data_IF_255883574040
#
_entry.id   IF_255883574040
#
_cell.length_a   1.000
_cell.length_b   1.000
_cell.length_c   1.000
_cell.angle_alpha   90.00
_cell.angle_beta   90.00
_cell.angle_gamma   90.00
#
_symmetry.space_group_name_H-M   'P 1'
#
loop_
_entity.id
_entity.type
_entity.pdbx_description
1 polymer ?
#
# COMPACT_ATOMS: atom_id res chain seq x y z
N UNK A 1 73.78 -3.23 -14.16
CA UNK A 1 72.19 -3.97 -14.48
C UNK A 1 71.49 -3.86 -13.70
N UNK A 2 71.72 -3.46 -12.33
CA UNK A 2 70.63 -3.43 -11.15
C UNK A 2 69.48 -2.23 -11.66
N UNK A 3 69.97 -0.90 -12.19
CA UNK A 3 68.98 0.26 -12.18
C UNK A 3 67.86 0.28 -13.33
N UNK A 4 68.10 -0.94 -14.24
CA UNK A 4 67.09 -1.16 -15.65
C UNK A 4 65.69 -2.20 -14.69
N UNK A 5 66.54 -2.94 -13.81
CA UNK A 5 65.55 -4.17 -13.55
C UNK A 5 64.21 -3.51 -12.39
N UNK A 6 64.72 -2.40 -11.63
CA UNK A 6 64.19 -2.01 -10.65
C UNK A 6 62.76 -0.73 -11.29
N UNK A 7 62.97 -0.16 -12.52
CA UNK A 7 62.14 0.70 -13.73
C UNK A 7 61.11 -0.36 -14.06
N UNK A 8 61.80 -1.52 -14.59
CA UNK A 8 60.48 -2.23 -15.33
C UNK A 8 59.79 -2.91 -14.66
N UNK A 9 60.13 -3.00 -13.38
CA UNK A 9 59.31 -4.01 -11.91
C UNK A 9 57.88 -2.45 -11.34
N UNK A 10 59.00 -1.30 -11.37
CA UNK A 10 57.59 -0.54 -11.05
C UNK A 10 56.35 0.28 -11.97
N UNK A 11 56.80 -0.27 -13.69
CA UNK A 11 56.13 -0.12 -14.91
C UNK A 11 55.15 -1.31 -14.52
N UNK A 12 55.40 -2.36 -14.50
CA UNK A 12 54.49 -3.28 -14.47
C UNK A 12 53.24 -3.66 -12.93
N UNK A 13 53.78 -3.15 -11.95
CA UNK A 13 52.97 -2.65 -10.70
C UNK A 13 51.80 -1.47 -11.16
N UNK A 14 52.24 -0.33 -11.96
CA UNK A 14 51.18 0.50 -12.17
C UNK A 14 50.32 0.17 -13.40
N UNK A 15 51.04 -0.93 -14.04
CA UNK A 15 49.61 -1.34 -15.05
C UNK A 15 48.38 -2.37 -14.62
N UNK A 16 49.05 -2.55 -13.62
CA UNK A 16 48.13 -4.00 -12.56
C UNK A 16 47.25 -3.00 -11.80
N UNK A 17 47.46 -1.97 -11.47
CA UNK A 17 46.21 -0.76 -10.73
C UNK A 17 45.47 -0.28 -11.40
N UNK A 18 45.40 -0.41 -12.93
CA UNK A 18 44.80 0.52 -13.99
C UNK A 18 43.03 -0.68 -14.72
N UNK A 19 43.44 -1.33 -13.83
CA UNK A 19 42.35 -2.67 -14.47
C UNK A 19 41.59 -3.12 -13.42
N UNK A 20 41.79 -2.81 -12.08
CA UNK A 20 40.56 -3.21 -11.22
C UNK A 20 39.20 -2.67 -11.92
N UNK A 21 38.03 -3.64 -12.37
CA UNK A 21 36.65 -3.02 -12.54
C UNK A 21 36.56 -2.57 -11.39
N UNK A 22 35.96 -1.35 -11.63
CA UNK A 22 35.32 -0.13 -10.62
C UNK A 22 34.34 -1.19 -10.16
N UNK A 23 33.99 -1.59 -9.07
CA UNK A 23 32.77 -2.26 -8.20
C UNK A 23 31.55 -1.07 -8.58
N UNK A 24 30.94 -1.60 -9.36
CA UNK A 24 29.66 0.10 -9.53
C UNK A 24 29.20 -0.27 -8.00
N UNK A 25 28.80 0.72 -7.05
CA UNK A 25 28.34 0.55 -5.64
C UNK A 25 26.64 -0.23 -6.47
N UNK A 26 26.02 -0.72 -5.88
CA UNK A 26 24.80 -1.00 -6.01
C UNK A 26 24.14 -0.53 -5.16
N UNK A 27 23.21 -0.11 -5.68
CA UNK A 27 22.13 1.30 -5.42
C UNK A 27 21.19 0.45 -4.35
N UNK A 28 20.87 1.35 -3.55
CA UNK A 28 19.87 0.40 -2.30
C UNK A 28 18.39 0.87 -2.28
N UNK A 29 17.78 0.49 -2.37
CA UNK A 29 16.25 0.69 -2.56
C UNK A 29 15.56 0.30 -1.31
N UNK A 30 14.90 0.69 -0.83
CA UNK A 30 13.68 0.45 0.76
C UNK A 30 12.22 0.30 0.06
N UNK A 31 11.23 -0.47 0.24
CA UNK A 31 9.75 -0.44 -0.20
C UNK A 31 8.96 -0.55 1.14
N UNK A 32 8.78 0.69 1.68
CA UNK A 32 7.75 0.86 2.79
C UNK A 32 6.39 -0.22 2.07
N UNK A 33 5.90 -0.90 2.84
CA UNK A 33 4.94 -1.68 2.94
C UNK A 33 3.93 -1.41 4.16
N UNK A 34 3.70 -2.75 5.03
CA UNK A 34 2.68 -2.49 6.09
C UNK A 34 2.93 -3.82 7.15
N UNK A 35 1.81 -4.18 7.92
CA UNK A 35 2.38 -5.17 8.71
C UNK A 35 1.98 -6.34 8.20
N UNK A 36 2.70 -7.38 8.55
CA UNK A 36 3.09 -8.86 8.01
C UNK A 36 1.82 -9.64 7.70
N UNK A 37 0.53 -9.43 8.03
CA UNK A 37 -0.45 -10.08 8.04
C UNK A 37 -1.56 -9.35 6.81
N UNK A 38 -1.28 -8.53 6.40
CA UNK A 38 -1.70 -7.83 5.40
C UNK A 38 -0.86 -7.93 3.79
N UNK A 39 -1.53 -7.41 2.92
CA UNK A 39 -1.71 -7.84 1.37
C UNK A 39 0.07 -6.78 1.10
N UNK A 40 0.68 -5.93 1.73
CA UNK A 40 1.21 -5.00 1.13
C UNK A 40 2.76 -5.59 1.13
N UNK A 41 2.52 -6.74 2.77
CA UNK A 41 4.44 -6.74 2.95
C UNK A 41 4.06 -8.29 2.07
N UNK A 42 3.90 -9.44 2.35
CA UNK A 42 3.69 -10.32 0.92
C UNK A 42 4.16 -9.97 -0.71
N UNK A 43 3.59 -8.93 -1.18
CA UNK A 43 3.52 -8.15 -2.51
C UNK A 43 4.94 -7.59 -2.63
N UNK A 44 5.43 -6.55 -1.54
CA UNK A 44 6.21 -5.96 -1.43
C UNK A 44 7.92 -6.74 -1.33
N UNK A 45 7.71 -7.15 -0.75
CA UNK A 45 8.49 -8.39 -0.52
C UNK A 45 8.78 -8.84 -2.32
N UNK A 46 7.76 -9.98 -3.05
CA UNK A 46 7.59 -10.29 -4.55
C UNK A 46 8.35 -9.31 -4.78
N UNK A 47 7.85 -7.87 -4.45
CA UNK A 47 8.65 -6.52 -5.86
C UNK A 47 9.89 -6.12 -5.25
N UNK A 48 10.44 -6.37 -3.99
CA UNK A 48 11.80 -6.47 -3.83
C UNK A 48 12.32 -7.27 -4.30
N UNK A 49 12.26 -8.75 -4.37
CA UNK A 49 12.88 -9.95 -5.02
C UNK A 49 13.18 -9.22 -6.52
N UNK A 50 11.83 -9.01 -7.23
CA UNK A 50 12.03 -9.05 -8.17
C UNK A 50 12.92 -7.69 -9.40
N UNK A 51 12.76 -6.44 -8.47
CA UNK A 51 13.74 -5.29 -8.66
C UNK A 51 15.14 -6.09 -8.14
N UNK A 52 15.77 -6.71 -7.62
CA UNK A 52 16.66 -7.08 -7.00
C UNK A 52 17.38 -8.03 -8.47
N UNK A 53 16.28 -8.85 -9.08
CA UNK A 53 16.33 -9.87 -9.64
C UNK A 53 16.95 -8.95 -11.16
N UNK A 54 16.06 -8.18 -11.72
CA UNK A 54 15.93 -8.01 -13.04
C UNK A 54 16.20 -5.95 -13.19
N UNK A 55 16.24 -5.22 -11.87
CA UNK A 55 16.98 -3.89 -12.53
C UNK A 55 18.44 -4.28 -12.02
N UNK A 56 19.50 -3.61 -13.41
CA UNK A 56 20.45 -3.86 -12.98
C UNK A 56 21.78 -2.84 -12.01
N UNK A 57 21.95 -3.02 -11.01
CA UNK A 57 22.98 -2.44 -10.31
C UNK A 57 21.64 -2.07 -9.05
N UNK A 58 20.69 -2.47 -8.85
CA UNK A 58 19.64 -2.33 -7.82
C UNK A 58 19.72 -3.33 -6.74
N UNK A 59 19.40 -2.98 -5.63
CA UNK A 59 19.14 -4.32 -4.07
C UNK A 59 18.00 -3.52 -3.55
N UNK A 60 16.55 -4.49 -3.85
CA UNK A 60 15.96 -3.56 -3.51
C UNK A 60 15.35 -4.52 -2.00
N UNK A 61 14.81 -3.85 -0.63
CA UNK A 61 14.22 -4.57 0.79
C UNK A 61 13.02 -4.01 0.64
N UNK A 62 11.75 -5.30 1.47
CA UNK A 62 10.66 -4.94 1.96
C UNK A 62 10.86 -4.36 3.20
N UNK A 63 10.07 -3.42 3.81
CA UNK A 63 10.42 -2.73 4.65
C UNK A 63 8.88 -2.76 5.87
N UNK A 64 8.81 -3.48 6.94
CA UNK A 64 7.30 -3.45 7.68
C UNK A 64 7.37 -1.91 8.73
N UNK A 65 6.07 -1.89 7.96
CA UNK A 65 6.01 0.12 8.92
C UNK A 65 4.27 -0.12 9.17
N UNK A 66 3.54 0.75 9.84
CA UNK A 66 2.35 1.02 9.84
C UNK A 66 1.28 0.87 9.00
N UNK A 67 1.87 1.27 7.55
CA UNK A 67 1.54 1.62 6.23
C UNK A 67 0.98 2.88 5.87
N UNK A 68 0.11 3.17 5.25
CA UNK A 68 -0.19 4.20 4.07
C UNK A 68 0.02 5.85 4.64
N UNK A 69 -0.15 5.98 6.08
CA UNK A 69 0.21 7.30 6.57
C UNK A 69 1.97 7.59 6.93
N UNK A 70 1.93 5.99 8.02
CA UNK A 70 3.91 6.34 7.84
C UNK A 70 4.56 6.24 6.59
N UNK A 71 4.15 5.61 5.66
CA UNK A 71 5.07 5.38 4.22
C UNK A 71 5.25 6.62 3.67
N UNK A 72 3.83 7.26 3.73
CA UNK A 72 3.94 8.99 3.31
C UNK A 72 5.21 9.48 4.07
N UNK A 73 5.07 9.73 5.06
CA UNK A 73 5.88 10.37 6.24
C UNK A 73 7.82 9.67 5.76
N UNK A 74 7.88 8.64 5.49
CA UNK A 74 9.01 8.12 5.12
C UNK A 74 9.14 8.45 3.93
N UNK A 75 8.56 8.35 2.50
CA UNK A 75 8.97 9.63 1.13
C UNK A 75 9.01 10.48 1.63
N UNK A 76 8.66 11.42 2.47
CA UNK A 76 8.89 13.06 2.75
C UNK A 76 10.22 13.20 3.05
N UNK A 77 10.66 12.15 4.15
CA UNK A 77 11.83 12.00 4.80
C UNK A 77 13.32 11.36 3.59
N UNK A 78 12.57 10.82 2.57
CA UNK A 78 13.58 10.14 1.84
C UNK A 78 14.46 8.66 2.58
N UNK A 79 13.70 8.40 3.43
CA UNK A 79 13.91 7.20 4.37
C UNK A 79 14.02 5.83 3.35
N UNK A 80 12.78 5.67 2.96
CA UNK A 80 12.38 5.17 1.66
C UNK A 80 12.16 4.98 0.16
N UNK A 81 12.22 4.75 -0.86
CA UNK A 81 12.14 5.33 -2.29
C UNK A 81 10.88 4.80 -3.00
N UNK A 82 9.95 3.82 -2.83
CA UNK A 82 8.72 3.54 -3.01
C UNK A 82 7.88 2.85 -1.42
N UNK A 83 6.91 3.02 -1.92
CA UNK A 83 5.79 2.60 -0.99
C UNK A 83 4.33 2.81 -1.06
N UNK A 84 3.74 1.30 -0.84
CA UNK A 84 2.41 1.10 -0.88
C UNK A 84 0.85 1.95 -0.09
N UNK A 85 0.66 2.65 -0.87
CA UNK A 85 -0.54 4.01 -0.15
C UNK A 85 -1.75 3.88 -0.67
N UNK A 86 -2.52 3.75 0.40
CA UNK A 86 -3.74 3.99 -0.20
C UNK A 86 -3.84 5.37 -0.79
N UNK A 87 -5.15 5.67 -1.99
CA UNK A 87 -4.95 6.90 -2.75
C UNK A 87 -5.50 7.63 -2.05
N UNK A 88 -6.33 7.67 -0.92
CA UNK A 88 -6.95 8.61 0.16
C UNK A 88 -5.98 9.37 0.35
N UNK A 89 -4.89 8.76 1.40
CA UNK A 89 -4.16 9.05 1.98
C UNK A 89 -3.15 9.88 1.41
N UNK A 90 -2.70 9.09 -0.42
CA UNK A 90 -1.73 9.47 -0.80
C UNK A 90 -2.23 11.24 -1.32
N UNK A 91 -3.49 11.45 -1.88
CA UNK A 91 -3.88 12.80 -1.92
C UNK A 91 -3.61 13.61 -0.46
N UNK A 92 -4.13 13.42 0.83
CA UNK A 92 -4.14 14.00 1.91
C UNK A 92 -2.78 14.50 2.20
N UNK A 93 -1.33 13.34 1.71
CA UNK A 93 -0.47 14.02 1.66
C UNK A 93 0.26 14.87 0.61
N UNK A 94 -0.45 14.93 -0.30
CA UNK A 94 0.08 15.66 -1.54
C UNK A 94 -0.22 17.23 -1.25
N UNK A 95 -1.38 17.29 -0.86
CA UNK A 95 -2.23 18.78 -0.02
C UNK A 95 -1.77 18.85 0.33
N UNK A 96 -1.20 18.07 1.49
CA UNK A 96 -0.92 18.55 3.03
C UNK A 96 -2.26 18.64 3.74
N UNK A 97 -2.89 18.20 3.59
CA UNK A 97 -4.45 17.80 4.75
C UNK A 97 -3.58 17.16 5.23
N UNK A 98 -4.80 16.97 6.66
CA UNK A 98 -4.58 16.16 8.00
C UNK A 98 -4.45 14.94 7.50
N UNK A 99 -3.83 13.75 8.04
CA UNK A 99 -2.72 14.54 9.27
C UNK A 99 -1.20 14.54 9.15
N UNK A 100 -0.99 15.55 7.61
CA UNK A 100 0.05 15.83 7.38
C UNK A 100 0.44 16.73 7.34
N UNK A 101 1.36 17.93 8.08
CA UNK A 101 1.74 19.01 8.63
C UNK A 101 2.18 20.18 7.45
N UNK A 102 2.72 19.27 6.10
CA UNK A 102 3.09 20.66 5.06
C UNK A 102 2.82 18.84 3.58
N UNK A 103 2.62 19.36 2.32
CA UNK A 103 2.75 18.79 1.16
C UNK A 103 3.64 17.84 1.19
N UNK A 104 3.52 16.49 0.51
CA UNK A 104 4.78 15.61 0.45
C UNK A 104 5.12 15.55 -1.42
N UNK A 105 6.52 15.70 -1.82
CA UNK A 105 6.79 15.46 -2.94
C UNK A 105 6.57 14.12 -3.33
N UNK A 106 5.34 13.82 -3.84
CA UNK A 106 5.61 12.61 -4.07
C UNK A 106 4.71 12.16 -5.54
N UNK A 107 5.21 11.00 -6.15
CA UNK A 107 4.42 10.83 -7.54
C UNK A 107 3.91 9.27 -7.62
N UNK A 108 3.42 8.78 -8.32
CA UNK A 108 2.91 7.32 -8.54
C UNK A 108 3.30 6.79 -9.49
N UNK A 109 3.88 5.58 -9.36
CA UNK A 109 4.63 4.68 -10.77
C UNK A 109 3.07 3.87 -11.08
N UNK A 110 1.97 3.50 -10.71
CA UNK A 110 1.49 2.55 -11.11
C UNK A 110 0.08 2.58 -9.41
N UNK A 111 -1.40 2.65 -10.06
CA UNK A 111 -2.25 2.07 -9.42
C UNK A 111 -2.60 0.17 -9.39
N UNK A 112 -2.38 -0.35 -8.35
CA UNK A 112 -1.80 -1.40 -8.37
C UNK A 112 -3.63 -2.39 -8.20
N UNK A 113 -4.13 -1.95 -7.38
CA UNK A 113 -5.16 -3.06 -7.10
C UNK A 113 -6.71 -1.86 -6.21
N UNK A 114 -8.01 -2.31 -6.28
CA UNK A 114 -8.77 -1.88 -4.94
C UNK A 114 -8.36 -2.48 -3.35
N UNK A 115 -8.36 -1.85 -2.53
CA UNK A 115 -8.45 -1.83 -1.28
C UNK A 115 -10.04 -2.33 -0.37
N UNK A 116 -9.96 -3.11 -0.14
CA UNK A 116 -11.73 -3.23 0.41
C UNK A 116 -11.99 -2.92 1.77
N UNK A 117 -12.61 -2.30 2.31
CA UNK A 117 -12.72 -1.78 3.77
C UNK A 117 -13.92 -2.61 4.76
N UNK A 118 -12.69 -4.19 5.10
CA UNK A 118 -13.21 -5.05 5.69
C UNK A 118 -13.82 -3.51 6.98
N UNK A 119 -15.26 -4.31 7.91
CA UNK A 119 -15.54 -4.43 9.46
C UNK A 119 -15.79 -5.31 9.90
N UNK A 120 -15.16 -5.81 10.43
CA UNK A 120 -15.17 -7.17 11.04
C UNK A 120 -16.01 -7.44 11.90
N UNK A 121 -16.93 -8.58 12.55
CA UNK A 121 -16.90 -8.85 13.91
C UNK A 121 -17.03 -10.03 13.55
N UNK A 122 -18.16 -10.47 15.10
CA UNK A 122 -18.29 -11.79 14.81
C UNK A 122 -20.38 -12.07 15.22
N UNK A 123 -20.55 -12.98 14.53
CA UNK A 123 -22.30 -12.87 14.06
C UNK A 123 -23.07 -13.20 15.34
N UNK A 124 -22.70 -13.29 17.06
CA UNK A 124 -23.58 -13.20 18.22
C UNK A 124 -23.05 -11.63 18.85
N UNK A 125 -22.32 -10.85 17.85
CA UNK A 125 -21.79 -9.71 18.27
C UNK A 125 -22.99 -8.67 18.75
N UNK A 126 -24.12 -8.96 18.08
CA UNK A 126 -25.60 -7.97 17.71
C UNK A 126 -24.99 -6.71 16.35
N UNK A 127 -24.07 -6.56 16.42
CA UNK A 127 -23.62 -5.56 15.30
C UNK A 127 -23.83 -5.85 14.17
N UNK A 128 -24.67 -4.96 13.26
CA UNK A 128 -25.89 -5.36 12.39
C UNK A 128 -25.21 -3.94 11.11
N UNK A 129 -24.72 -2.72 11.91
CA UNK A 129 -24.30 -1.72 10.58
C UNK A 129 -23.31 -0.94 11.72
N UNK A 130 -22.99 0.08 10.96
CA UNK A 130 -22.10 0.84 11.81
C UNK A 130 -22.21 1.45 12.78
N UNK A 131 -23.44 2.32 12.71
CA UNK A 131 -24.12 2.93 14.10
C UNK A 131 -24.66 2.21 14.81
N UNK A 132 -24.28 0.78 15.02
CA UNK A 132 -24.41 -0.26 16.61
C UNK A 132 -22.62 -0.27 16.53
N UNK A 133 -21.65 0.40 16.74
CA UNK A 133 -20.30 0.75 16.70
C UNK A 133 -20.42 1.65 18.20
N UNK A 134 -21.55 2.23 18.56
CA UNK A 134 -21.53 3.51 19.65
C UNK A 134 -21.12 2.21 20.92
N UNK A 135 -20.49 2.49 22.26
CA UNK A 135 -20.45 2.41 23.15
C UNK A 135 -19.57 0.95 22.45
N UNK A 136 -19.26 0.13 21.40
CA UNK A 136 -18.29 -1.02 21.75
C UNK A 136 -16.68 -0.57 21.74
N UNK A 137 -16.32 -1.60 21.74
CA UNK A 137 -14.28 -1.67 21.96
C UNK A 137 -14.28 -1.90 20.26
N UNK A 138 -13.23 -1.04 19.55
CA UNK A 138 -13.58 -1.19 18.10
C UNK A 138 -12.13 -0.47 17.52
N UNK A 139 -11.42 -1.29 17.36
CA UNK A 139 -9.94 -1.08 16.53
C UNK A 139 -10.12 -1.00 15.16
N UNK A 140 -9.51 0.74 14.98
CA UNK A 140 -9.34 1.63 13.72
C UNK A 140 -8.41 1.38 12.86
N UNK A 141 -7.76 0.10 13.11
CA UNK A 141 -6.34 0.10 12.38
C UNK A 141 -4.71 0.16 13.28
N UNK A 142 -4.03 -0.09 12.80
CA UNK A 142 -2.46 0.76 13.12
C UNK A 142 -2.73 1.58 13.11
N UNK A 143 -2.07 2.89 14.65
CA UNK A 143 -1.86 3.97 14.80
C UNK A 143 -0.78 4.85 13.15
N UNK A 144 -1.18 5.37 12.56
CA UNK A 144 -0.61 5.90 11.44
C UNK A 144 -0.98 5.27 10.22
N UNK A 145 -1.59 4.40 10.23
CA UNK A 145 -2.42 3.02 9.09
C UNK A 145 -3.49 3.86 7.88
N UNK A 146 -3.08 3.97 7.01
CA UNK A 146 -4.79 4.42 5.78
C UNK A 146 -5.95 3.70 6.20
N UNK A 147 -5.79 2.40 7.07
CA UNK A 147 -6.85 1.76 7.26
C UNK A 147 -7.77 2.78 8.90
N UNK A 148 -7.09 3.32 9.62
CA UNK A 148 -7.01 4.49 10.22
C UNK A 148 -8.15 5.34 9.72
N UNK A 149 -7.31 6.20 8.90
CA UNK A 149 -8.00 6.99 7.69
C UNK A 149 -9.23 6.99 7.74
N UNK A 150 -9.52 5.84 7.05
CA UNK A 150 -10.79 5.39 6.21
C UNK A 150 -11.61 4.86 7.07
N UNK A 151 -11.38 4.37 8.67
CA UNK A 151 -12.58 4.07 9.48
C UNK A 151 -12.82 5.35 10.37
N UNK A 152 -12.27 6.64 11.01
CA UNK A 152 -12.62 7.49 11.10
C UNK A 152 -13.84 8.35 9.94
N UNK A 153 -13.32 8.17 9.40
CA UNK A 153 -14.40 8.78 8.07
C UNK A 153 -15.62 7.77 7.56
N UNK A 154 -15.59 6.42 7.86
CA UNK A 154 -16.35 5.68 8.26
C UNK A 154 -17.54 6.27 9.69
N UNK A 155 -16.48 6.03 10.26
CA UNK A 155 -17.51 6.40 11.83
C UNK A 155 -18.19 8.17 11.64
N UNK A 156 -17.68 8.60 11.18
CA UNK A 156 -18.27 10.23 11.11
C UNK A 156 -18.89 10.18 9.93
N UNK A 157 -18.94 9.89 9.37
CA UNK A 157 -20.10 9.30 7.89
C UNK A 157 -21.07 8.34 8.57
N UNK A 158 -20.84 8.06 9.41
CA UNK A 158 -21.94 6.96 10.30
C UNK A 158 -22.76 7.76 11.59
N UNK A 159 -22.41 8.99 11.52
CA UNK A 159 -22.62 9.54 12.82
C UNK A 159 -22.19 9.40 14.41
N UNK A 160 -20.86 8.83 13.79
CA UNK A 160 -20.00 8.69 15.08
C UNK A 160 -18.88 9.29 15.23
N UNK A 161 -18.46 9.80 16.44
CA UNK A 161 -16.98 10.51 17.04
C UNK A 161 -16.42 9.30 17.03
N UNK A 162 -15.13 9.25 16.38
CA UNK A 162 -13.96 8.01 16.73
C UNK A 162 -13.52 7.57 17.93
N UNK A 163 -13.56 9.38 18.84
CA UNK A 163 -13.04 9.53 19.89
C UNK A 163 -13.47 9.56 21.15
N UNK A 164 -14.96 9.52 20.77
CA UNK A 164 -15.86 9.58 21.91
C UNK A 164 -17.20 8.91 22.04
N UNK A 165 -17.79 8.45 20.69
CA UNK A 165 -18.70 7.33 20.95
C UNK A 165 -17.86 5.54 20.96
N UNK A 166 -16.97 5.14 20.67
CA UNK A 166 -16.36 3.95 20.49
C UNK A 166 -14.87 4.03 22.05
N UNK A 167 -14.58 3.06 22.64
CA UNK A 167 -13.63 2.17 22.85
C UNK A 167 -12.35 1.72 21.91
N UNK A 168 -11.87 2.77 21.64
CA UNK A 168 -10.87 3.13 20.50
C UNK A 168 -9.58 2.27 20.32
N UNK A 169 -9.38 1.18 19.61
CA UNK A 169 -8.31 0.57 19.93
C UNK A 169 -7.37 0.92 18.40
N UNK A 170 -5.90 1.20 18.19
CA UNK A 170 -5.16 1.00 17.53
C UNK A 170 -4.50 -0.05 16.81
N UNK A 171 -5.11 -0.94 16.13
CA UNK A 171 -4.02 -2.48 16.42
C UNK A 171 -4.07 -2.91 14.71
N UNK A 172 -2.88 -3.97 14.23
CA UNK A 172 -2.89 -3.91 12.53
C UNK A 172 -3.58 -4.81 13.18
N UNK A 173 -3.71 -5.60 11.59
CA UNK A 173 -5.04 -6.58 11.14
C UNK A 173 -5.00 -8.22 11.76
N UNK A 174 -3.44 -7.95 12.27
CA UNK A 174 -3.23 -9.53 12.79
C UNK A 174 -3.65 -9.33 14.24
N UNK A 175 -3.09 -8.05 14.76
CA UNK A 175 -3.31 -8.21 16.36
C UNK A 175 -4.97 -7.81 16.50
N UNK A 176 -5.82 -7.04 15.91
CA UNK A 176 -7.12 -7.38 15.46
C UNK A 176 -7.89 -8.30 15.53
N UNK A 177 -7.31 -9.06 14.55
CA UNK A 177 -8.16 -10.49 14.48
C UNK A 177 -7.84 -11.58 16.07
N UNK A 178 -6.82 -11.30 16.42
CA UNK A 178 -6.90 -11.89 17.59
C UNK A 178 -7.50 -11.16 18.58
N UNK A 179 -7.38 -9.90 18.68
CA UNK A 179 -8.28 -9.94 19.92
C UNK A 179 -9.99 -9.65 19.75
N UNK A 180 -10.44 -9.44 18.76
CA UNK A 180 -11.40 -10.02 18.13
C UNK A 180 -12.03 -11.49 18.57
N UNK A 181 -10.97 -12.37 18.35
CA UNK A 181 -11.22 -13.74 18.56
C UNK A 181 -11.35 -14.32 20.31
N UNK A 182 -10.32 -13.40 21.24
CA UNK A 182 -10.31 -13.18 22.49
C UNK A 182 -11.57 -12.62 23.11
N UNK A 183 -11.84 -12.10 22.50
CA UNK A 183 -13.12 -11.30 23.13
C UNK A 183 -12.55 -9.98 23.90
N UNK A 184 -11.72 -9.15 22.96
CA UNK A 184 -10.96 -8.22 24.06
C UNK A 184 -11.65 -6.82 23.36
N UNK A 185 -12.02 -6.87 22.17
CA UNK A 185 -12.38 -5.62 21.32
C UNK A 185 -14.01 -6.92 20.50
N UNK A 186 -14.99 -5.62 20.28
CA UNK A 186 -16.28 -5.96 19.44
C UNK A 186 -16.44 -5.81 18.12
N UNK A 187 -15.59 -5.13 17.76
CA UNK A 187 -14.85 -5.19 15.92
C UNK A 187 -13.94 -4.40 15.57
N UNK A 188 -13.46 -4.56 13.87
CA UNK A 188 -12.14 -3.92 13.68
C UNK A 188 -12.64 -3.48 12.44
N UNK A 189 -11.69 -2.13 12.07
CA UNK A 189 -12.01 -1.85 10.39
C UNK A 189 -10.34 -2.55 10.15
N UNK A 190 -10.51 -2.85 8.69
CA UNK A 190 -9.12 -3.61 7.75
C UNK A 190 -9.46 -2.75 6.75
N UNK A 191 -8.23 -1.93 6.25
CA UNK A 191 -8.94 -1.75 4.41
C UNK A 191 -7.40 -2.79 3.53
N UNK A 192 -7.56 -3.42 2.64
CA UNK A 192 -6.91 -4.18 2.03
C UNK A 192 -7.12 -4.75 0.93
N UNK A 193 -6.58 -5.98 0.08
CA UNK A 193 -7.05 -6.58 -0.68
C UNK A 193 -7.85 -7.71 -0.77
N UNK A 194 -8.74 -8.60 -1.28
CA UNK A 194 -8.56 -10.06 -0.96
C UNK A 194 -7.66 -10.73 -1.34
N UNK A 195 -8.27 -12.24 -0.63
CA UNK A 195 -8.43 -12.08 0.34
C UNK A 195 -7.17 -11.94 1.62
N UNK A 196 -7.08 -11.07 2.37
CA UNK A 196 -6.63 -10.90 3.91
C UNK A 196 -5.98 -11.63 4.47
N UNK A 197 -4.79 -12.08 4.91
CA UNK A 197 -4.35 -13.42 5.41
C UNK A 197 -5.11 -13.11 6.93
N UNK A 198 -4.83 -12.15 7.68
CA UNK A 198 -5.72 -12.01 9.17
C UNK A 198 -6.89 -12.47 9.22
N UNK A 199 -7.35 -11.96 8.27
CA UNK A 199 -8.99 -12.45 8.14
C UNK A 199 -9.48 -13.85 7.89
N UNK A 200 -8.69 -14.45 7.08
CA UNK A 200 -8.66 -15.78 6.11
C UNK A 200 -8.02 -16.48 7.77
N UNK A 201 -7.32 -16.29 8.44
CA UNK A 201 -6.95 -16.89 9.82
C UNK A 201 -7.82 -16.93 10.89
N UNK A 202 -8.85 -15.83 11.01
CA UNK A 202 -9.98 -15.76 11.67
C UNK A 202 -11.09 -16.61 11.30
N UNK A 203 -11.67 -16.40 10.04
CA UNK A 203 -12.74 -16.79 9.46
C UNK A 203 -12.47 -18.66 9.50
N UNK A 204 -11.00 -19.16 9.84
CA UNK A 204 -10.92 -20.25 9.43
C UNK A 204 -11.05 -21.28 10.89
N UNK A 205 -10.59 -20.47 12.21
CA UNK A 205 -10.81 -20.62 13.27
C UNK A 205 -12.12 -20.99 13.73
N UNK A 206 -11.48 -22.44 14.40
CA UNK A 206 -12.76 -23.65 14.86
C UNK A 206 -14.13 -22.51 15.64
N UNK A 207 -15.08 -22.95 16.14
CA UNK A 207 -15.90 -21.64 16.58
C UNK A 207 -15.81 -20.28 16.93
N UNK A 208 -15.84 -19.51 15.39
CA UNK A 208 -15.34 -18.23 15.14
C UNK A 208 -16.44 -17.82 14.20
N UNK A 209 -17.67 -17.32 14.07
CA UNK A 209 -18.19 -17.69 13.33
C UNK A 209 -18.39 -16.09 12.77
N UNK A 210 -17.53 -15.78 11.73
CA UNK A 210 -17.19 -14.17 11.35
C UNK A 210 -18.23 -13.76 10.66
N UNK A 211 -18.41 -11.99 10.39
CA UNK A 211 -19.11 -11.49 10.24
C UNK A 211 -18.79 -10.25 9.44
N UNK A 212 -18.90 -9.81 8.33
CA UNK A 212 -18.55 -8.72 7.49
C UNK A 212 -19.77 -7.75 7.62
N UNK A 213 -19.67 -6.50 8.22
CA UNK A 213 -20.70 -5.15 8.17
C UNK A 213 -20.74 -4.85 7.10
N UNK A 214 -21.29 -4.35 6.04
CA UNK A 214 -22.00 -3.89 4.47
C UNK A 214 -21.67 -2.36 5.51
N UNK A 215 -21.09 -1.36 4.27
CA UNK A 215 -20.61 0.06 4.36
C UNK A 215 -20.58 0.55 3.06
N UNK A 216 -20.79 -0.29 2.38
CA UNK A 216 -20.33 0.64 0.80
C UNK A 216 -21.30 1.64 0.22
N UNK A 217 -22.95 1.84 1.40
CA UNK A 217 -23.68 2.56 1.09
C UNK A 217 -22.76 4.27 1.64
N UNK A 218 -22.04 4.29 2.28
CA UNK A 218 -21.16 5.10 2.50
C UNK A 218 -19.97 5.98 1.25
N UNK A 219 -20.32 5.22 0.27
CA UNK A 219 -19.31 5.66 -0.87
C UNK A 219 -19.17 6.84 -0.80
N UNK A 220 -20.48 7.09 -1.65
CA UNK A 220 -21.29 8.40 -2.32
C UNK A 220 -20.58 9.87 -1.25
N UNK A 221 -21.28 9.60 0.22
CA UNK A 221 -20.89 10.72 0.94
C UNK A 221 -19.51 10.70 0.92
N UNK A 222 -18.38 9.62 1.68
CA UNK A 222 -16.69 9.95 1.24
C UNK A 222 -16.23 10.75 -0.14
N UNK A 223 -17.04 10.26 -0.99
CA UNK A 223 -16.94 11.16 -2.45
C UNK A 223 -16.85 12.37 -2.75
N UNK A 224 -18.19 12.58 -1.74
CA UNK A 224 -18.53 13.95 -2.18
C UNK A 224 -17.76 14.96 -1.07
N UNK A 225 -16.78 14.12 0.26
CA UNK A 225 -16.25 15.15 1.20
C UNK A 225 -14.44 14.89 0.47
N UNK A 226 -13.96 13.85 0.38
CA UNK A 226 -13.15 13.47 0.16
C UNK A 226 -12.52 13.47 -0.95
N UNK A 227 -12.96 13.10 -2.10
CA UNK A 227 -12.55 12.69 -3.48
C UNK A 227 -13.07 11.14 -4.20
N UNK A 228 -12.70 11.61 -5.47
CA UNK A 228 -13.42 10.81 -6.96
C UNK A 228 -12.92 9.32 -6.35
N UNK A 229 -11.83 9.02 -5.54
CA UNK A 229 -11.04 8.03 -5.61
C UNK A 229 -12.21 6.88 -4.73
N UNK A 230 -12.59 7.47 -3.55
CA UNK A 230 -14.14 6.19 -3.14
C UNK A 230 -14.74 5.50 -3.76
N UNK A 231 -15.25 4.39 -3.72
CA UNK A 231 -15.72 3.87 -4.52
C UNK A 231 -17.03 2.49 -3.55
N UNK A 232 -17.85 1.75 -4.64
CA UNK A 232 -18.20 0.89 -4.01
C UNK A 232 -17.73 -0.75 -4.42
N UNK A 233 -17.67 -1.03 -3.82
CA UNK A 233 -17.00 -2.78 -4.64
C UNK A 233 -18.12 -4.18 -4.03
N UNK A 234 -18.13 -5.21 -3.83
CA UNK A 234 -18.62 -6.12 -3.57
C UNK A 234 -17.45 -7.76 -3.17
N UNK A 235 -17.29 -7.66 -1.46
CA UNK A 235 -16.76 -8.98 -1.09
C UNK A 235 -17.54 -10.11 -1.92
N UNK A 236 -16.83 -10.85 -2.20
CA UNK A 236 -17.49 -12.32 -2.50
C UNK A 236 -18.26 -13.04 -1.67
N UNK A 237 -19.18 -13.50 -1.36
CA UNK A 237 -19.26 -14.65 -0.62
C UNK A 237 -18.29 -15.73 -0.72
N UNK A 238 -18.30 -16.16 0.34
CA UNK A 238 -17.25 -17.24 0.62
C UNK A 238 -15.57 -17.08 0.39
N UNK A 239 -15.56 -15.72 0.22
CA UNK A 239 -14.11 -15.01 0.66
C UNK A 239 -13.13 -15.63 1.74
N UNK A 240 -13.88 -15.43 2.82
CA UNK A 240 -13.65 -15.67 4.20
C UNK A 240 -14.42 -17.10 5.04
N UNK A 241 -14.13 -18.15 5.61
CA UNK A 241 -14.57 -18.97 6.42
C UNK A 241 -15.56 -18.25 6.78
N UNK A 242 -17.09 -18.54 6.91
CA UNK A 242 -18.54 -17.77 7.65
C UNK A 242 -18.88 -17.16 6.78
N UNK A 243 -18.48 -16.56 6.18
CA UNK A 243 -18.87 -14.81 5.50
C UNK A 243 -19.23 -16.21 3.95
N UNK A 244 -20.79 -15.95 4.13
CA UNK A 244 -21.24 -17.11 2.41
C UNK A 244 -21.99 -16.06 1.54
N UNK A 245 -22.42 -14.98 2.23
CA UNK A 245 -23.10 -14.40 1.46
C UNK A 245 -22.26 -12.67 0.83
N UNK A 246 -22.19 -12.55 -0.29
CA UNK A 246 -21.57 -11.25 -0.40
C UNK A 246 -21.91 -9.76 0.23
N UNK A 247 -21.05 -9.11 0.36
CA UNK A 247 -20.99 -7.51 1.39
C UNK A 247 -20.66 -6.49 0.26
N UNK A 248 -20.95 -5.71 0.49
CA UNK A 248 -20.79 -4.14 -0.33
C UNK A 248 -20.43 -3.84 0.48
N UNK A 249 -18.38 -2.85 -0.04
CA UNK A 249 -18.42 -2.15 1.17
C UNK A 249 -17.78 -1.31 0.01
N UNK A 250 -17.13 -0.02 0.97
CA UNK A 250 -16.16 1.14 0.46
C UNK A 250 -15.01 0.62 -0.03
N UNK A 251 -14.59 0.77 -1.37
CA UNK A 251 -13.30 0.73 -1.58
C UNK A 251 -12.43 2.19 -2.16
N UNK A 252 -10.81 2.06 -1.94
CA UNK A 252 -10.03 2.65 -2.50
C UNK A 252 -8.78 2.02 -2.97
N UNK A 253 -8.79 2.71 -4.32
CA UNK A 253 -7.33 2.07 -5.00
C UNK A 253 -5.94 2.28 -3.99
N UNK A 254 -5.32 1.08 -4.52
CA UNK A 254 -3.40 1.33 -3.46
C UNK A 254 -3.02 1.78 -5.05
N UNK A 255 -1.72 2.52 -4.70
CA UNK A 255 -1.06 3.52 -5.42
C UNK A 255 0.55 3.25 -5.01
N UNK A 256 1.04 2.55 -6.12
CA UNK A 256 2.71 2.78 -5.81
C UNK A 256 3.17 3.39 -5.93
N UNK A 257 4.06 4.44 -4.88
CA UNK A 257 4.24 5.91 -4.37
C UNK A 257 5.89 6.20 -4.38
N UNK A 258 6.40 6.90 -5.16
CA UNK A 258 7.86 7.38 -4.73
C UNK A 258 8.00 8.90 -4.80
N UNK A 259 9.35 8.91 -4.13
CA UNK A 259 9.37 10.93 -4.29
C UNK A 259 9.48 11.09 -5.36
N UNK A 260 9.05 12.67 -5.70
CA UNK A 260 9.48 13.05 -6.85
C UNK A 260 10.85 13.37 -7.70
N UNK A 261 11.74 12.87 -6.75
CA UNK A 261 13.31 13.11 -7.03
C UNK A 261 14.06 12.07 -7.10
N UNK A 262 12.79 10.71 -7.10
CA UNK A 262 13.45 9.06 -8.34
C UNK A 262 13.82 9.83 -9.31
N UNK A 263 14.91 8.98 -9.20
CA UNK A 263 15.79 9.12 -11.13
C UNK A 263 14.99 8.16 -11.94
N UNK A 264 14.59 8.98 -12.90
CA UNK A 264 13.53 8.93 -14.18
C UNK A 264 13.84 7.54 -14.51
N UNK A 265 15.07 6.81 -15.32
CA UNK A 265 15.65 5.79 -15.65
C UNK A 265 15.36 4.55 -14.74
N UNK A 266 15.63 5.31 -13.30
CA UNK A 266 15.24 4.06 -12.35
C UNK A 266 13.77 3.31 -12.23
N UNK A 267 12.66 4.51 -12.24
CA UNK A 267 12.02 4.29 -12.10
C UNK A 267 10.97 3.55 -13.49
N UNK A 268 11.33 3.75 -14.69
CA UNK A 268 10.91 3.48 -15.94
C UNK A 268 11.49 1.65 -15.74
N UNK A 269 12.48 1.20 -15.54
CA UNK A 269 13.12 0.27 -15.33
C UNK A 269 12.72 -0.95 -14.00
N UNK A 270 12.24 -0.45 -13.19
CA UNK A 270 10.90 -0.66 -12.11
C UNK A 270 9.91 -0.70 -12.58
N UNK A 271 9.44 -0.13 -13.35
CA UNK A 271 7.96 -0.59 -13.67
C UNK A 271 8.17 -1.28 -14.99
N UNK A 272 9.08 -1.24 -16.27
CA UNK A 272 9.47 -2.62 -17.05
C UNK A 272 9.76 -3.78 -16.29
N UNK A 273 10.32 -4.06 -15.32
CA UNK A 273 10.35 -4.84 -14.73
C UNK A 273 9.26 -5.51 -14.28
N UNK A 274 8.26 -4.74 -13.29
CA UNK A 274 6.64 -5.16 -13.06
C UNK A 274 6.09 -5.95 -14.05
N UNK A 275 5.72 -5.16 -14.85
CA UNK A 275 4.85 -5.89 -15.92
C UNK A 275 5.48 -6.87 -16.93
N UNK A 276 7.20 -7.08 -17.08
CA UNK A 276 7.42 -8.11 -17.94
C UNK A 276 7.52 -9.21 -16.76
N UNK A 277 7.62 -9.08 -15.15
CA UNK A 277 7.92 -10.30 -14.37
C UNK A 277 6.35 -10.44 -13.26
N UNK A 278 5.40 -9.95 -14.06
CA UNK A 278 4.21 -9.74 -13.81
C UNK A 278 3.71 -10.72 -12.68
N UNK A 279 4.18 -12.69 -13.58
CA UNK A 279 3.73 -13.53 -12.73
C UNK A 279 4.31 -13.64 -11.42
N UNK A 280 5.24 -13.22 -10.94
CA UNK A 280 5.85 -13.60 -9.47
C UNK A 280 5.35 -12.95 -8.69
N UNK A 281 4.73 -11.76 -9.04
CA UNK A 281 4.04 -10.90 -8.01
C UNK A 281 2.49 -11.96 -8.13
N UNK A 282 1.91 -12.43 -8.96
CA UNK A 282 0.51 -12.99 -8.98
C UNK A 282 0.85 -14.36 -7.82
N UNK A 283 2.15 -14.63 -7.73
CA UNK A 283 2.22 -16.02 -7.30
C UNK A 283 2.39 -15.66 -5.87
N UNK A 284 2.69 -14.18 -5.53
CA UNK A 284 3.05 -13.72 -4.02
C UNK A 284 1.65 -13.26 -3.73
N UNK A 285 0.93 -12.74 -4.09
CA UNK A 285 -0.54 -12.56 -3.75
C UNK A 285 -1.26 -12.60 -4.95
N UNK A 286 -2.81 -12.90 -5.04
CA UNK A 286 -3.94 -12.53 -5.90
C UNK A 286 -4.02 -11.46 -6.90
N UNK A 287 -4.06 -10.62 -6.09
CA UNK A 287 -4.70 -8.57 -6.11
C UNK A 287 -3.45 -8.42 -7.39
N UNK A 288 -2.11 -9.00 -7.35
CA UNK A 288 -1.35 -8.51 -8.44
C UNK A 288 -1.85 -9.17 -10.09
N UNK A 289 -2.79 -9.87 -9.80
CA UNK A 289 -3.80 -10.22 -11.49
C UNK A 289 -4.01 -8.63 -12.04
N UNK A 290 -4.50 -7.59 -10.98
CA UNK A 290 -4.74 -6.43 -10.97
C UNK A 290 -3.51 -5.37 -11.86
N UNK A 291 -2.61 -5.51 -11.35
CA UNK A 291 -1.96 -4.93 -12.38
C UNK A 291 -1.65 -5.07 -13.64
N UNK A 292 -2.40 -4.43 -14.66
CA UNK A 292 -2.80 -4.20 -15.90
C UNK A 292 -2.22 -3.02 -16.40
N UNK A 293 -1.89 -2.67 -17.96
CA UNK A 293 -1.57 -1.17 -18.03
C UNK A 293 -2.42 -0.33 -17.78
N UNK A 294 -3.91 -1.18 -18.44
CA UNK A 294 -5.35 -0.28 -18.22
C UNK A 294 -5.69 0.19 -16.88
N UNK A 295 -5.25 -0.56 -15.72
CA UNK A 295 -5.10 -0.35 -14.83
C UNK A 295 -4.38 0.26 -14.05
N UNK A 296 -3.51 0.51 -13.88
CA UNK A 296 -2.01 1.38 -13.53
C UNK A 296 -2.44 2.28 -13.82
N UNK A 297 -2.85 3.10 -14.85
CA UNK A 297 -2.95 4.71 -14.93
C UNK A 297 -4.43 5.06 -14.88
N UNK A 298 -4.85 4.39 -13.93
CA UNK A 298 -6.40 5.11 -13.82
C UNK A 298 -6.41 5.09 -11.95
N UNK A 299 -6.92 6.05 -11.70
CA UNK A 299 -8.00 6.60 -10.69
C UNK A 299 -6.62 7.03 -9.54
N UNK A 300 -4.96 7.48 -10.14
CA UNK A 300 -4.04 7.64 -9.36
C UNK A 300 -4.77 9.35 -8.78
N UNK A 301 -4.51 9.86 -6.97
CA UNK A 301 -5.04 10.98 -6.90
C UNK A 301 -3.43 12.12 -7.05
N UNK A 302 -2.86 11.03 -7.36
CA UNK A 302 -1.40 12.46 -7.36
C UNK A 302 -0.75 12.02 -8.68
N UNK A 303 0.04 12.70 -9.37
CA UNK A 303 0.63 12.76 -10.73
C UNK A 303 1.23 11.72 -11.04
N UNK A 304 1.76 11.20 -12.23
CA UNK A 304 2.55 10.39 -12.45
C UNK A 304 3.95 10.89 -12.37
N UNK A 305 5.28 10.00 -11.66
CA UNK A 305 6.56 10.25 -12.02
C UNK A 305 6.80 10.01 -13.59
N UNK A 306 7.60 11.44 -13.96
CA UNK A 306 8.21 10.97 -15.46
C UNK A 306 8.77 9.55 -16.02
N UNK A 307 9.32 8.78 -15.02
CA UNK A 307 9.67 7.59 -15.63
C UNK A 307 8.55 6.94 -15.74
N UNK A 308 7.98 7.08 -15.71
CA UNK A 308 6.15 6.04 -15.37
C UNK A 308 5.51 6.18 -16.42
N UNK A 309 5.64 7.69 -16.79
CA UNK A 309 4.91 8.68 -18.25
C UNK A 309 5.52 8.01 -19.04
N UNK A 310 6.90 8.03 -19.60
CA UNK A 310 7.26 7.48 -20.59
C UNK A 310 7.53 6.03 -20.91
N UNK A 311 7.28 5.19 -19.93
CA UNK A 311 6.80 3.44 -19.92
C UNK A 311 5.86 3.47 -20.54
N UNK A 312 4.84 4.43 -20.06
CA UNK A 312 2.88 4.10 -19.97
C UNK A 312 2.90 4.87 -21.86
N UNK A 313 3.33 5.82 -22.36
CA UNK A 313 3.60 6.85 -23.78
C UNK A 313 3.58 5.11 -24.60
N UNK A 314 5.00 4.72 -24.35
CA UNK A 314 5.71 3.22 -25.01
C UNK A 314 4.97 2.60 -25.04
N UNK A 315 4.15 1.90 -23.77
CA UNK A 315 3.53 0.88 -24.25
C UNK A 315 2.27 1.31 -24.60
N UNK A 316 2.03 2.52 -25.57
CA UNK A 316 0.53 2.87 -25.78
C UNK A 316 -0.63 2.99 -25.09
N UNK A 317 -0.59 3.46 -24.03
CA UNK A 317 -1.60 3.87 -22.81
C UNK A 317 -1.08 5.10 -22.63
N UNK A 318 -2.01 5.57 -22.00
CA UNK A 318 -1.92 7.31 -21.77
C UNK A 318 -2.85 7.23 -20.15
N UNK A 319 -2.03 8.15 -18.92
CA UNK A 319 -2.86 8.24 -17.42
C UNK A 319 -3.95 8.78 -17.96
N UNK A 320 -5.21 8.37 -17.14
CA UNK A 320 -6.33 9.54 -16.73
C UNK A 320 -5.81 10.85 -16.68
N UNK A 321 -6.16 12.19 -16.59
CA UNK A 321 -6.22 12.70 -15.85
C UNK A 321 -6.48 13.09 -14.66
N UNK A 322 -5.40 13.30 -13.61
CA UNK A 322 -5.33 13.47 -11.84
C UNK A 322 -6.55 13.79 -11.56
N UNK A 323 -7.57 13.25 -10.76
CA UNK A 323 -9.13 13.96 -10.05
C UNK A 323 -8.42 15.72 -9.78
N UNK A 324 -8.99 16.34 -10.12
CA UNK A 324 -8.49 18.16 -9.84
C UNK A 324 -9.61 17.71 -8.40
N UNK A 325 -8.35 18.47 -7.58
CA UNK A 325 -8.66 18.55 -6.07
C UNK A 325 -10.09 19.51 -6.52
N UNK A 326 -11.65 19.32 -5.60
CA UNK A 326 -12.44 19.83 -5.12
C UNK A 326 -12.05 21.46 -4.73
N UNK A 327 -12.53 22.39 -5.05
CA UNK A 327 -12.02 23.06 -4.32
C UNK A 327 -12.77 23.63 -3.13
N UNK A 328 -11.70 23.66 -2.17
CA UNK A 328 -12.15 23.84 -0.88
C UNK A 328 -13.77 25.17 -0.24
N UNK A 329 -14.69 24.23 -0.02
CA UNK A 329 -15.35 25.69 0.20
C UNK A 329 -15.75 26.15 1.28
#
# INVERSE_FOLDING_TARGET
MSRFRLVAALAVVAILALGAPAALAQERISIATGGTSGVYYPYGGALANLISDNVEGVEATAEVTAASVDNMNLIAQGDVELAFVLADTAFDAAEGNEPFAEAVPAQALATLYNNYTHVVTLEDSGINGLANLRDRTVSTGAAGSGTEVIANRLLEAAGLDPDADISRQQLGAGESASALRDGNIDAFFWSGGLPTGAVTELGATPNVDLKLIPNGEFADELQGAFGTFYGTATVPGGTYGGQDEPVDVVVVPNVLVVNEALDEELAYNILSAMFEHRDDLVAAHPEANNLTLENAVQNSPIPYHPGALRYYEEQGVQPGASPAASPAG
#
